data_IF_423042363770
#
_entry.id   IF_423042363770
#
_cell.length_a   1.000
_cell.length_b   1.000
_cell.length_c   1.000
_cell.angle_alpha   90.00
_cell.angle_beta   90.00
_cell.angle_gamma   90.00
#
_symmetry.space_group_name_H-M   'P 1'
#
loop_
_entity.id
_entity.type
_entity.pdbx_description
1 polymer ?
#
# COMPACT_ATOMS: atom_id res chain seq x y z
N UNK A 1 -59.56 -17.50 -37.09
CA UNK A 1 -58.72 -17.55 -36.25
C UNK A 1 -57.41 -16.98 -36.86
N UNK A 2 -56.85 -15.56 -36.05
CA UNK A 2 -55.91 -15.03 -36.52
C UNK A 2 -54.65 -15.46 -36.29
N UNK A 3 -54.11 -15.79 -37.24
CA UNK A 3 -52.41 -16.13 -36.96
C UNK A 3 -51.67 -14.31 -36.38
N UNK A 4 -51.51 -14.55 -35.09
CA UNK A 4 -50.68 -13.63 -34.11
C UNK A 4 -49.72 -13.51 -34.92
N UNK A 5 -49.06 -13.27 -36.20
CA UNK A 5 -47.64 -13.02 -35.92
C UNK A 5 -47.31 -11.94 -34.80
N UNK A 6 -46.73 -12.02 -33.73
CA UNK A 6 -46.44 -11.61 -32.90
C UNK A 6 -45.09 -11.14 -33.25
N UNK A 7 -44.63 -9.68 -33.90
CA UNK A 7 -42.98 -9.27 -34.04
C UNK A 7 -43.00 -9.10 -32.62
N UNK A 8 -41.78 -10.35 -32.66
CA UNK A 8 -40.94 -10.24 -31.28
C UNK A 8 -39.76 -9.21 -31.17
N UNK A 9 -40.33 -8.11 -30.64
CA UNK A 9 -39.39 -6.66 -30.70
C UNK A 9 -38.30 -6.93 -29.33
N UNK A 10 -36.80 -7.43 -29.53
CA UNK A 10 -36.00 -7.71 -28.33
C UNK A 10 -35.61 -5.88 -27.80
N UNK A 11 -36.05 -4.92 -29.10
CA UNK A 11 -35.49 -3.47 -28.23
C UNK A 11 -36.32 -3.77 -27.12
N UNK A 12 -35.75 -2.26 -26.22
CA UNK A 12 -36.44 -2.11 -24.78
C UNK A 12 -36.03 -0.76 -24.81
N UNK A 13 -35.44 0.04 -23.27
CA UNK A 13 -35.24 1.44 -23.42
C UNK A 13 -33.72 1.67 -23.97
N UNK A 14 -33.87 2.52 -24.52
CA UNK A 14 -32.37 3.32 -25.36
C UNK A 14 -30.75 2.75 -24.94
N UNK A 15 -30.29 1.54 -25.76
CA UNK A 15 -29.01 1.46 -25.26
C UNK A 15 -29.61 -0.15 -24.99
N UNK A 16 -30.62 -0.82 -24.71
CA UNK A 16 -31.02 -1.87 -23.73
C UNK A 16 -31.57 -3.12 -24.85
N UNK A 17 -30.81 -4.49 -24.53
CA UNK A 17 -31.81 -5.58 -25.76
C UNK A 17 -32.29 -6.73 -24.72
N UNK A 18 -33.27 -7.23 -25.21
CA UNK A 18 -34.23 -8.40 -24.34
C UNK A 18 -33.35 -9.76 -24.20
N UNK A 19 -32.73 -9.93 -22.72
CA UNK A 19 -32.49 -11.30 -23.77
C UNK A 19 -33.71 -12.16 -22.89
N UNK A 20 -34.26 -13.16 -24.14
CA UNK A 20 -35.54 -14.00 -23.95
C UNK A 20 -34.97 -15.08 -22.97
N UNK A 21 -33.74 -15.89 -22.52
CA UNK A 21 -33.34 -16.66 -21.79
C UNK A 21 -33.55 -16.59 -20.91
N UNK A 22 -32.59 -14.98 -20.05
CA UNK A 22 -33.03 -14.92 -18.80
C UNK A 22 -34.02 -14.29 -18.03
N UNK A 23 -34.49 -13.23 -19.73
CA UNK A 23 -35.62 -12.51 -19.05
C UNK A 23 -35.13 -10.88 -18.39
N UNK A 24 -34.00 -10.51 -18.37
CA UNK A 24 -33.35 -9.40 -18.58
C UNK A 24 -32.79 -8.49 -19.47
N UNK A 25 -32.60 -7.48 -19.09
CA UNK A 25 -32.31 -6.71 -19.98
C UNK A 25 -30.91 -6.45 -20.24
N UNK A 26 -29.77 -6.75 -21.06
CA UNK A 26 -28.65 -6.69 -21.75
C UNK A 26 -28.23 -5.08 -22.21
N UNK A 27 -27.37 -4.53 -20.80
CA UNK A 27 -26.54 -3.28 -21.74
C UNK A 27 -25.29 -3.31 -21.84
N UNK A 28 -24.72 -3.46 -22.68
CA UNK A 28 -23.41 -3.99 -23.23
C UNK A 28 -22.20 -4.16 -22.18
N UNK A 29 -22.22 -3.42 -21.20
CA UNK A 29 -21.41 -4.30 -19.76
C UNK A 29 -22.03 -4.72 -18.77
N UNK A 30 -23.43 -5.25 -19.16
CA UNK A 30 -24.23 -4.99 -17.41
C UNK A 30 -25.55 -5.72 -17.83
N UNK A 31 -25.70 -6.59 -16.94
CA UNK A 31 -27.17 -7.14 -17.14
C UNK A 31 -28.23 -6.21 -16.12
N UNK A 32 -29.13 -5.60 -16.73
CA UNK A 32 -30.37 -4.99 -15.97
C UNK A 32 -31.63 -5.58 -15.57
N UNK A 33 -31.93 -5.79 -14.39
CA UNK A 33 -33.19 -6.46 -14.03
C UNK A 33 -34.35 -5.12 -13.91
N UNK A 34 -35.46 -4.89 -14.59
CA UNK A 34 -36.60 -4.33 -14.71
C UNK A 34 -37.35 -4.62 -13.85
N UNK A 35 -37.46 -5.79 -12.84
CA UNK A 35 -38.25 -6.11 -11.92
C UNK A 35 -37.98 -5.14 -10.61
N UNK A 36 -36.32 -5.06 -10.42
CA UNK A 36 -35.48 -4.10 -9.33
C UNK A 36 -35.22 -2.86 -9.55
N UNK A 37 -35.37 -2.74 -10.96
CA UNK A 37 -34.82 -1.39 -11.02
C UNK A 37 -33.29 -1.14 -11.18
N UNK A 38 -32.44 -2.25 -11.14
CA UNK A 38 -30.50 -1.97 -11.01
C UNK A 38 -30.40 -3.37 -11.67
N UNK A 39 -28.95 -2.85 -11.83
CA UNK A 39 -27.83 -4.12 -12.60
C UNK A 39 -27.83 -4.98 -11.64
N UNK A 40 -27.54 -5.67 -11.89
CA UNK A 40 -27.28 -7.49 -11.09
C UNK A 40 -25.42 -7.17 -10.92
N UNK A 41 -24.63 -6.63 -11.30
CA UNK A 41 -23.13 -6.99 -11.16
C UNK A 41 -22.64 -5.50 -10.47
N UNK A 42 -22.03 -5.14 -10.18
CA UNK A 42 -21.06 -4.07 -9.40
C UNK A 42 -20.97 -3.61 -10.73
N UNK A 43 -20.48 -2.09 -10.99
CA UNK A 43 -19.76 -1.50 -12.22
C UNK A 43 -18.79 -1.90 -12.10
N UNK A 44 -18.11 -2.53 -13.39
CA UNK A 44 -17.05 -2.30 -14.02
C UNK A 44 -15.82 -1.16 -13.50
N UNK A 45 -16.53 -0.26 -13.45
CA UNK A 45 -15.25 1.05 -13.47
C UNK A 45 -15.57 1.45 -11.47
N UNK A 46 -16.11 0.49 -10.79
CA UNK A 46 -15.95 1.02 -9.56
C UNK A 46 -16.60 2.28 -8.80
N UNK A 47 -16.18 3.07 -8.03
CA UNK A 47 -16.59 4.03 -7.51
C UNK A 47 -16.57 5.45 -8.52
N UNK A 48 -15.84 5.15 -9.73
CA UNK A 48 -16.28 6.40 -10.87
C UNK A 48 -17.08 6.02 -11.26
N UNK A 49 -17.77 5.61 -11.32
CA UNK A 49 -19.47 4.96 -11.15
C UNK A 49 -20.56 5.73 -10.99
N UNK A 50 -19.97 6.22 -9.92
CA UNK A 50 -21.03 6.59 -8.25
C UNK A 50 -20.98 5.68 -7.45
N UNK A 51 -21.48 6.09 -6.31
CA UNK A 51 -21.55 5.83 -5.23
C UNK A 51 -22.26 4.67 -5.11
N UNK A 52 -22.97 4.48 -5.43
CA UNK A 52 -24.34 2.78 -6.29
C UNK A 52 -23.97 2.25 -7.31
N UNK A 53 -22.96 1.09 -7.05
CA UNK A 53 -22.26 0.70 -7.91
C UNK A 53 -23.51 -0.62 -8.70
N UNK A 54 -24.71 -0.54 -8.51
CA UNK A 54 -25.67 -1.17 -9.20
C UNK A 54 -26.75 -0.59 -9.64
N UNK A 55 -26.68 1.03 -9.30
CA UNK A 55 -27.87 2.14 -9.84
C UNK A 55 -27.66 1.87 -11.24
N UNK A 56 -28.48 2.47 -11.68
CA UNK A 56 -29.29 1.93 -13.21
C UNK A 56 -28.70 3.52 -14.15
N UNK A 57 -29.64 4.48 -13.90
CA UNK A 57 -29.23 6.26 -13.99
C UNK A 57 -29.86 6.52 -12.27
N UNK A 58 -29.69 7.78 -11.92
CA UNK A 58 -30.14 8.55 -10.86
C UNK A 58 -31.75 9.06 -11.38
N UNK A 59 -31.99 9.26 -12.81
CA UNK A 59 -32.98 9.64 -12.93
C UNK A 59 -33.53 8.96 -13.81
N UNK A 60 -34.23 8.06 -14.13
CA UNK A 60 -34.37 6.83 -15.05
C UNK A 60 -35.87 7.39 -15.95
N UNK A 61 -36.23 8.84 -15.88
CA UNK A 61 -37.44 9.48 -16.62
C UNK A 61 -36.86 10.11 -17.78
N UNK A 62 -35.63 10.40 -16.86
CA UNK A 62 -34.85 12.18 -18.49
C UNK A 62 -33.45 11.49 -18.74
N UNK A 63 -33.04 9.94 -17.85
CA UNK A 63 -31.24 10.19 -18.67
C UNK A 63 -31.40 8.32 -18.74
N UNK A 64 -30.58 8.50 -19.30
CA UNK A 64 -30.09 6.78 -20.20
C UNK A 64 -29.06 6.44 -19.69
N UNK A 65 -28.74 5.38 -19.53
CA UNK A 65 -27.09 4.66 -19.13
C UNK A 65 -26.86 4.11 -20.65
N UNK A 66 -26.43 4.79 -22.11
CA UNK A 66 -25.41 3.86 -23.59
C UNK A 66 -25.24 3.06 -23.54
N UNK A 67 -23.72 3.22 -22.00
CA UNK A 67 -22.54 2.26 -22.11
C UNK A 67 -23.05 1.09 -20.83
N UNK A 68 -23.58 1.04 -20.15
CA UNK A 68 -23.96 0.45 -19.21
C UNK A 68 -22.83 0.39 -18.17
N UNK A 69 -22.39 1.84 -17.94
CA UNK A 69 -21.22 2.03 -17.35
C UNK A 69 -21.61 3.40 -16.48
N UNK A 70 -21.79 3.78 -15.39
CA UNK A 70 -23.11 4.63 -14.65
C UNK A 70 -22.21 5.66 -14.99
N UNK A 71 -22.21 7.03 -15.61
CA UNK A 71 -22.17 7.84 -16.10
C UNK A 71 -23.06 9.26 -16.43
N UNK A 72 -22.97 10.19 -15.88
CA UNK A 72 -24.08 11.19 -15.95
C UNK A 72 -24.07 11.34 -17.22
N UNK A 73 -25.12 10.83 -18.13
CA UNK A 73 -25.18 11.44 -19.49
C UNK A 73 -26.61 12.14 -19.37
N UNK A 74 -26.49 13.52 -19.81
CA UNK A 74 -27.97 14.03 -19.75
C UNK A 74 -28.39 14.07 -21.09
N UNK A 75 -29.69 14.47 -21.09
CA UNK A 75 -30.56 14.47 -22.42
C UNK A 75 -29.90 14.69 -23.35
N UNK A 76 -30.77 14.42 -24.60
CA UNK A 76 -30.10 14.44 -26.33
C UNK A 76 -29.12 16.16 -26.77
N UNK A 77 -29.51 17.12 -25.81
CA UNK A 77 -29.69 18.12 -25.96
C UNK A 77 -28.41 18.89 -25.50
N UNK A 78 -27.19 18.05 -24.95
CA UNK A 78 -25.83 18.50 -24.94
C UNK A 78 -24.85 17.55 -25.54
N UNK A 79 -23.83 18.06 -26.13
CA UNK A 79 -22.97 17.28 -26.60
C UNK A 79 -21.91 17.26 -25.49
N UNK A 80 -21.90 15.23 -25.32
CA UNK A 80 -21.27 15.05 -24.10
C UNK A 80 -21.74 14.30 -23.38
N UNK A 81 -21.60 12.64 -23.73
CA UNK A 81 -21.56 11.47 -22.54
C UNK A 81 -19.70 11.61 -22.19
N UNK A 82 -19.55 12.21 -21.20
CA UNK A 82 -18.08 12.34 -20.60
C UNK A 82 -18.19 10.82 -19.89
N UNK A 83 -17.23 9.75 -20.78
CA UNK A 83 -17.01 8.69 -19.87
C UNK A 83 -15.98 9.08 -18.68
N UNK A 84 -16.45 9.23 -17.33
CA UNK A 84 -15.24 8.95 -16.49
C UNK A 84 -14.39 7.54 -16.85
N UNK A 85 -13.45 8.18 -17.81
CA UNK A 85 -12.17 6.70 -17.79
C UNK A 85 -12.02 7.17 -19.34
N UNK A 86 -12.81 8.24 -20.15
CA UNK A 86 -11.99 8.21 -21.58
C UNK A 86 -10.40 8.76 -21.49
N UNK A 87 -9.40 7.87 -21.65
CA UNK A 87 -8.53 8.26 -21.51
C UNK A 87 -7.32 9.49 -21.44
N UNK A 88 -7.30 9.91 -20.10
CA UNK A 88 -6.46 10.89 -20.11
C UNK A 88 -5.89 10.72 -18.41
N UNK A 89 -4.88 9.29 -18.21
CA UNK A 89 -4.32 9.30 -17.55
C UNK A 89 -4.85 8.62 -16.14
N UNK A 90 -5.88 7.83 -15.98
CA UNK A 90 -6.15 7.08 -15.04
C UNK A 90 -5.11 6.05 -14.53
N UNK A 91 -4.24 6.09 -14.04
CA UNK A 91 -2.92 5.03 -13.91
C UNK A 91 -3.70 4.51 -12.95
N UNK A 92 -4.11 3.39 -12.84
CA UNK A 92 -3.66 2.10 -11.84
C UNK A 92 -2.99 2.00 -10.82
N UNK A 93 -3.11 2.47 -9.57
CA UNK A 93 -2.28 2.87 -8.73
C UNK A 93 -2.02 0.76 -8.43
N UNK A 94 -1.29 0.09 -9.10
CA UNK A 94 -1.04 -1.18 -8.43
C UNK A 94 0.08 -0.85 -7.05
N UNK A 95 0.06 0.68 -6.55
CA UNK A 95 0.69 0.81 -5.58
C UNK A 95 0.59 -0.35 -4.22
N UNK A 96 1.50 -1.12 -3.72
CA UNK A 96 1.34 -1.58 -2.71
C UNK A 96 1.95 -0.85 -1.65
N UNK A 97 1.04 -1.05 -0.23
CA UNK A 97 1.55 0.41 0.85
C UNK A 97 2.94 0.52 0.61
N UNK A 98 3.28 1.58 0.76
CA UNK A 98 4.99 2.12 0.54
C UNK A 98 5.29 1.42 1.97
N UNK A 99 6.06 0.40 2.37
CA UNK A 99 6.01 -0.27 3.86
C UNK A 99 6.95 1.37 4.60
N UNK A 100 5.82 1.63 5.74
CA UNK A 100 6.30 2.71 6.69
C UNK A 100 8.04 2.76 7.03
N UNK A 101 8.34 3.65 6.37
CA UNK A 101 10.20 3.69 6.42
C UNK A 101 10.71 4.06 8.02
N UNK A 102 9.63 4.04 8.87
CA UNK A 102 10.13 4.70 10.64
C UNK A 102 9.31 3.23 11.06
N UNK A 103 9.83 2.44 12.05
CA UNK A 103 8.93 2.13 13.08
C UNK A 103 9.28 2.02 14.17
N UNK A 104 8.24 1.86 14.93
CA UNK A 104 8.83 2.25 16.42
C UNK A 104 8.57 0.64 17.39
N UNK A 105 8.99 0.70 18.48
CA UNK A 105 8.93 0.05 19.57
C UNK A 105 9.60 -1.46 19.39
N UNK A 106 10.77 -1.34 18.27
CA UNK A 106 11.02 -2.89 18.00
C UNK A 106 12.35 -3.28 19.10
N UNK A 107 12.36 -4.61 19.26
CA UNK A 107 13.39 -5.15 20.09
C UNK A 107 14.63 -5.10 19.56
N UNK A 108 15.69 -4.66 20.32
CA UNK A 108 16.96 -4.12 19.38
C UNK A 108 17.57 -5.75 19.36
N UNK A 109 17.56 -7.19 20.35
CA UNK A 109 17.52 -8.27 20.15
C UNK A 109 17.70 -8.51 18.55
N UNK A 110 16.50 -8.06 17.90
CA UNK A 110 16.05 -8.67 16.68
C UNK A 110 16.98 -8.40 15.47
N UNK A 111 17.77 -7.24 15.61
CA UNK A 111 18.85 -6.43 14.66
C UNK A 111 20.01 -7.48 14.50
N UNK A 112 20.39 -7.37 13.48
CA UNK A 112 21.79 -8.20 12.54
C UNK A 112 23.16 -6.94 13.16
N UNK A 113 23.98 -7.26 13.74
CA UNK A 113 25.34 -5.92 13.96
C UNK A 113 25.84 -6.92 12.28
N UNK A 114 26.46 -5.71 12.38
CA UNK A 114 27.32 -5.31 10.90
C UNK A 114 28.76 -5.34 11.03
N UNK A 115 28.87 -3.93 12.17
CA UNK A 115 29.69 -4.01 12.66
C UNK A 115 30.25 -3.78 13.91
N UNK A 116 31.70 -4.01 14.47
CA UNK A 116 31.75 -5.20 15.62
C UNK A 116 32.25 -3.15 16.22
N UNK A 117 31.74 -3.61 17.47
CA UNK A 117 32.06 -2.44 18.73
C UNK A 117 33.57 -2.46 19.35
N UNK A 118 34.37 -1.37 19.78
CA UNK A 118 35.29 -1.91 20.85
C UNK A 118 36.61 -0.83 20.77
N UNK A 119 37.00 -0.72 22.03
CA UNK A 119 37.84 0.50 22.51
C UNK A 119 37.02 1.31 23.42
N UNK A 120 37.77 1.83 24.42
CA UNK A 120 37.51 3.14 25.26
C UNK A 120 36.43 4.29 24.89
N UNK A 121 37.21 4.47 23.46
CA UNK A 121 35.90 5.59 22.81
C UNK A 121 34.61 5.15 23.05
N UNK A 122 34.40 3.81 21.85
CA UNK A 122 32.82 3.22 22.12
C UNK A 122 32.06 2.93 23.30
N UNK A 123 33.25 2.51 24.08
CA UNK A 123 32.43 2.14 25.43
C UNK A 123 32.17 3.25 25.97
N UNK A 124 32.54 4.47 25.88
CA UNK A 124 32.14 5.69 26.87
C UNK A 124 31.32 6.13 26.17
N UNK A 125 30.87 5.58 24.73
CA UNK A 125 29.66 6.35 23.74
C UNK A 125 28.44 5.43 24.14
N UNK A 126 29.02 3.98 24.09
CA UNK A 126 27.63 3.02 24.61
C UNK A 126 26.79 3.57 26.22
N UNK A 127 27.49 3.71 26.94
CA UNK A 127 27.36 4.23 28.06
C UNK A 127 26.56 5.73 28.44
N UNK A 128 27.52 6.47 27.74
CA UNK A 128 26.29 7.80 27.03
C UNK A 128 25.31 7.38 26.95
N UNK A 129 24.83 7.06 26.22
CA UNK A 129 23.44 6.10 25.20
C UNK A 129 22.80 5.71 26.20
N UNK A 130 23.27 4.65 26.93
CA UNK A 130 22.36 3.89 28.16
C UNK A 130 21.93 5.00 29.13
N UNK A 131 23.04 6.00 29.36
CA UNK A 131 22.56 7.42 30.60
C UNK A 131 21.46 7.94 29.84
N UNK A 132 21.20 8.37 28.60
CA UNK A 132 20.24 9.00 27.72
C UNK A 132 18.70 7.72 27.77
N UNK A 133 18.53 6.54 27.52
CA UNK A 133 17.79 5.63 27.70
C UNK A 133 17.34 5.41 28.67
N UNK A 134 18.16 5.30 30.42
CA UNK A 134 17.54 5.47 31.24
C UNK A 134 16.93 7.20 31.91
N UNK A 135 17.45 7.93 31.00
CA UNK A 135 16.76 9.28 31.48
C UNK A 135 15.31 9.60 30.42
N UNK A 136 15.37 8.81 28.93
CA UNK A 136 14.35 9.10 28.32
C UNK A 136 14.79 9.44 26.75
N UNK A 137 14.77 7.87 26.18
CA UNK A 137 15.02 7.86 24.46
C UNK A 137 13.96 7.92 23.86
N UNK A 138 14.14 9.19 22.79
CA UNK A 138 12.78 9.28 22.57
C UNK A 138 13.19 8.99 21.09
N UNK A 139 12.26 9.09 20.17
CA UNK A 139 12.58 8.42 18.14
C UNK A 139 12.95 9.76 17.72
N UNK A 140 13.81 10.28 18.79
CA UNK A 140 14.58 11.32 17.62
C UNK A 140 15.65 10.65 16.90
N UNK A 141 16.54 10.03 17.28
CA UNK A 141 17.55 9.32 16.95
C UNK A 141 17.01 7.63 16.49
N UNK A 142 16.68 7.52 15.12
CA UNK A 142 16.40 5.75 14.56
C UNK A 142 17.79 5.58 14.36
N UNK A 143 17.69 3.92 14.58
CA UNK A 143 18.68 3.24 14.07
C UNK A 143 18.22 2.86 12.12
N UNK A 144 19.40 3.44 11.84
CA UNK A 144 19.23 2.88 10.12
C UNK A 144 19.47 1.75 10.40
N UNK A 145 18.70 0.97 9.41
CA UNK A 145 18.76 -0.84 9.28
C UNK A 145 18.09 -0.91 7.93
N UNK A 146 18.24 -2.10 7.18
CA UNK A 146 18.11 -2.78 6.14
C UNK A 146 17.72 -4.03 6.43
N UNK A 147 16.45 -4.60 5.54
CA UNK A 147 15.62 -5.79 5.69
C UNK A 147 16.39 -6.46 4.16
N UNK A 148 16.68 -8.01 4.45
CA UNK A 148 17.48 -8.75 3.77
C UNK A 148 16.50 -10.14 4.22
N UNK A 149 16.28 -11.02 3.88
CA UNK A 149 15.35 -12.38 4.15
C UNK A 149 15.15 -12.36 5.36
N UNK A 150 14.02 -11.37 5.53
CA UNK A 150 13.36 -11.23 6.87
C UNK A 150 13.89 -10.81 8.10
N UNK A 151 15.58 -10.40 8.03
CA UNK A 151 16.55 -10.16 8.63
C UNK A 151 16.42 -8.37 8.76
N UNK A 152 17.12 -8.15 10.08
CA UNK A 152 17.58 -6.94 9.95
C UNK A 152 18.93 -6.39 10.33
N UNK A 153 19.21 -5.34 9.33
CA UNK A 153 20.99 -5.52 9.71
C UNK A 153 21.47 -3.82 10.09
N UNK A 154 21.62 -3.70 10.89
CA UNK A 154 22.12 -2.45 11.35
C UNK A 154 23.22 -1.58 10.41
N UNK A 155 22.88 -0.85 9.85
CA UNK A 155 23.28 0.24 8.82
C UNK A 155 24.11 1.31 9.39
N UNK A 156 23.64 2.08 10.49
CA UNK A 156 23.97 2.90 11.38
C UNK A 156 23.36 2.78 12.73
N UNK A 157 24.40 3.39 14.29
CA UNK A 157 23.84 2.91 15.52
C UNK A 157 24.38 1.46 15.80
N UNK A 158 25.22 1.28 15.79
CA UNK A 158 25.80 0.32 16.51
C UNK A 158 25.82 0.26 18.16
N UNK A 159 26.32 1.21 18.33
CA UNK A 159 26.27 1.81 19.81
C UNK A 159 25.13 1.96 20.22
N UNK A 160 24.10 2.88 19.89
CA UNK A 160 22.59 2.58 20.34
C UNK A 160 21.91 1.82 20.18
N UNK A 161 21.82 0.49 19.24
CA UNK A 161 21.68 -0.99 19.79
C UNK A 161 22.34 -1.52 20.56
N UNK A 162 23.36 -1.19 20.59
CA UNK A 162 24.28 -2.37 21.55
C UNK A 162 23.89 -1.54 23.53
N UNK A 163 23.48 -0.22 23.31
CA UNK A 163 23.28 0.21 24.20
C UNK A 163 21.38 -0.27 24.91
N UNK A 164 20.96 -0.06 24.12
CA UNK A 164 19.64 -0.31 24.17
C UNK A 164 19.10 -2.22 24.44
N UNK A 165 20.22 -3.01 23.83
CA UNK A 165 20.27 -4.36 24.53
C UNK A 165 20.70 -5.02 25.87
N UNK A 166 21.30 -3.51 26.20
CA UNK A 166 21.79 -4.02 27.96
C UNK A 166 20.85 -3.27 28.77
N UNK A 167 19.84 -2.24 28.32
CA UNK A 167 19.28 -1.40 28.89
C UNK A 167 17.40 -2.21 28.81
N UNK A 168 17.31 -3.25 27.90
CA UNK A 168 16.40 -3.53 26.99
C UNK A 168 15.37 -2.72 27.05
N UNK A 169 15.67 -1.58 26.13
CA UNK A 169 14.76 -0.61 25.96
C UNK A 169 14.77 -0.47 24.15
N UNK A 170 13.15 -0.47 23.59
CA UNK A 170 12.98 -0.12 22.69
C UNK A 170 13.26 0.61 21.73
N UNK A 171 13.79 0.61 20.53
CA UNK A 171 14.32 1.30 19.40
C UNK A 171 13.39 1.38 18.55
N UNK A 172 13.47 3.06 17.98
CA UNK A 172 12.90 3.43 16.44
C UNK A 172 13.87 3.20 15.87
N UNK A 173 13.53 2.47 14.53
CA UNK A 173 14.42 2.19 13.51
C UNK A 173 13.54 3.01 12.08
N UNK A 174 14.71 3.06 11.40
CA UNK A 174 14.59 3.64 9.74
C UNK A 174 14.89 2.69 8.67
N UNK A 175 14.19 1.79 7.73
CA UNK A 175 14.07 0.87 7.50
C UNK A 175 14.21 1.84 5.73
N UNK A 176 15.44 1.15 5.19
CA UNK A 176 16.35 1.95 4.02
C UNK A 176 16.30 0.39 2.64
N UNK A 177 15.50 0.91 1.94
CA UNK A 177 15.07 -0.30 0.14
C UNK A 177 16.37 -0.06 -0.32
N UNK A 178 16.69 0.67 -0.44
CA UNK A 178 17.74 1.44 -1.38
C UNK A 178 19.13 1.61 -1.07
N UNK A 179 20.38 1.23 -0.69
CA UNK A 179 21.68 1.14 0.25
C UNK A 179 22.04 2.88 -0.92
N UNK A 180 22.18 2.34 -2.23
CA UNK A 180 22.98 3.91 -3.12
C UNK A 180 22.42 5.29 -2.84
N UNK A 181 21.17 5.21 -2.19
CA UNK A 181 20.55 6.75 -1.53
C UNK A 181 21.16 6.39 -0.25
N UNK A 182 21.74 5.72 0.65
CA UNK A 182 22.41 5.94 1.92
C UNK A 182 23.82 6.73 2.02
N UNK A 183 23.76 7.10 2.59
CA UNK A 183 25.27 7.72 2.70
C UNK A 183 26.49 7.04 3.47
N UNK A 184 26.37 5.82 3.22
CA UNK A 184 27.18 4.98 4.56
C UNK A 184 28.28 4.34 4.04
N UNK A 185 29.14 3.70 4.48
CA UNK A 185 30.53 2.86 4.26
C UNK A 185 30.11 1.46 2.65
N UNK A 186 29.00 1.24 3.56
CA UNK A 186 28.38 -0.17 2.59
C UNK A 186 27.42 0.72 1.43
N UNK A 187 27.76 -0.04 0.80
CA UNK A 187 27.17 0.33 -1.09
C UNK A 187 26.29 -1.09 -1.69
N UNK A 188 26.56 -2.02 -1.32
CA UNK A 188 25.78 -3.23 -2.02
C UNK A 188 25.45 -4.12 -0.67
N UNK A 189 24.51 -4.81 -0.83
CA UNK A 189 23.90 -5.89 0.03
C UNK A 189 24.51 -7.32 0.29
N UNK A 190 25.43 -7.65 -0.50
CA UNK A 190 26.90 -8.37 -0.65
C UNK A 190 27.66 -7.92 1.03
N UNK A 191 27.96 -6.75 0.72
CA UNK A 191 29.15 -6.18 1.70
C UNK A 191 29.10 -6.33 3.11
N UNK A 192 27.06 -5.96 3.15
CA UNK A 192 26.64 -6.20 4.38
C UNK A 192 26.53 -7.57 4.64
N UNK A 193 26.18 -8.52 4.02
CA UNK A 193 26.07 -9.68 4.36
C UNK A 193 27.45 -9.90 5.02
N UNK A 194 28.26 -10.17 4.38
CA UNK A 194 29.85 -10.29 4.36
C UNK A 194 30.52 -9.73 5.47
N UNK A 195 30.18 -8.16 5.93
CA UNK A 195 30.75 -7.72 7.10
C UNK A 195 29.87 -8.58 8.54
N UNK A 196 28.26 -8.68 8.17
CA UNK A 196 27.54 -9.66 9.32
C UNK A 196 28.26 -10.66 9.83
N UNK A 197 28.47 -11.00 8.79
CA UNK A 197 29.42 -12.62 9.28
C UNK A 197 30.57 -12.64 9.55
N UNK A 198 31.08 -12.01 8.99
CA UNK A 198 32.69 -11.65 9.76
C UNK A 198 32.61 -10.67 11.11
N UNK A 199 31.51 -10.27 11.85
CA UNK A 199 31.69 -9.54 12.57
C UNK A 199 31.57 -10.18 13.87
N UNK A 200 32.95 -9.96 15.05
CA UNK A 200 33.19 -10.37 16.00
C UNK A 200 31.89 -10.32 17.24
N UNK A 201 32.10 -10.88 18.40
CA UNK A 201 31.83 -9.86 19.67
C UNK A 201 31.88 -8.72 19.97
N UNK A 202 31.43 -8.22 20.73
CA UNK A 202 31.67 -6.59 20.94
C UNK A 202 32.54 -6.31 21.85
N UNK A 203 33.63 -5.58 21.98
CA UNK A 203 34.70 -6.03 23.22
C UNK A 203 34.81 -4.65 23.66
N UNK A 204 33.44 -4.37 24.45
CA UNK A 204 33.64 -2.64 25.31
C UNK A 204 34.41 -3.20 26.27
N UNK A 205 35.41 -2.33 26.53
CA UNK A 205 36.25 -2.73 27.83
C UNK A 205 35.53 -2.15 29.17
N UNK A 206 34.88 -2.37 30.20
CA UNK A 206 34.16 -2.52 31.42
C UNK A 206 35.42 -1.39 32.54
N UNK A 207 34.97 -0.20 32.47
CA UNK A 207 35.61 0.69 33.55
C UNK A 207 35.93 -0.74 34.92
N UNK A 208 36.86 -1.03 35.37
CA UNK A 208 37.40 -1.70 36.70
C UNK A 208 36.74 -0.68 37.67
N UNK A 209 35.64 -0.57 38.97
CA UNK A 209 35.37 -0.08 39.91
C UNK A 209 36.93 0.48 40.83
N UNK A 210 37.17 1.51 40.60
CA UNK A 210 38.43 1.66 41.91
C UNK A 210 38.02 1.76 42.84
#
# INVERSE_FOLDING_TARGET
LAGEDYLDQPLRFQGQYFDAESGLHYNRHRYYDPRLGRYLTPDPVKLAGGLNQYQYTPNPTGWVDPLGLNSNCPPPNKPGCEVPGGIGGAKVDEGEPKLPTIAHNIDPKTLKRVHTIEGKTSTRTVEDYKNKMRNGYGPTDPITVIEHDGNLYILDGHHRAAAARQTSTNVTIKLITDLKTYNGALRSIEDVLESANNVGLDRLEHRRRR
#
